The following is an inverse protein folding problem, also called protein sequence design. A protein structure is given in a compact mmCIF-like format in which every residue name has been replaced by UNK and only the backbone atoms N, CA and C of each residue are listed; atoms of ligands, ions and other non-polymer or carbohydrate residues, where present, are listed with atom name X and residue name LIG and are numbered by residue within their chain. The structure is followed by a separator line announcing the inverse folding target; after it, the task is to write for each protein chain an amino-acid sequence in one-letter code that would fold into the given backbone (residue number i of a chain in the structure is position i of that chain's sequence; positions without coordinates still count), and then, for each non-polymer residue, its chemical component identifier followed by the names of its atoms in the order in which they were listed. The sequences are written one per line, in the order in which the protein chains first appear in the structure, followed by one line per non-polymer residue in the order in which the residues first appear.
data_IF_568234651498
#
_entry.id   IF_568234651498
#
_cell.length_a   1.000
_cell.length_b   1.000
_cell.length_c   1.000
_cell.angle_alpha   90.00
_cell.angle_beta   90.00
_cell.angle_gamma   90.00
#
_symmetry.space_group_name_H-M   'P 1'
#
loop_
_entity.id
_entity.type
_entity.pdbx_description
1 polymer ?
#
# COMPACT_ATOMS: atom_id res chain seq x y z
N UNK A 1 6.02 11.23 -48.24
CA UNK A 1 4.59 10.47 -47.80
C UNK A 1 4.88 10.06 -45.91
N UNK A 2 4.56 10.86 -45.38
CA UNK A 2 4.47 11.17 -43.95
C UNK A 2 3.38 10.19 -43.44
N UNK A 3 3.24 9.01 -42.36
CA UNK A 3 2.30 8.58 -42.35
C UNK A 3 1.18 9.03 -41.50
N UNK A 4 0.16 9.13 -41.78
CA UNK A 4 -0.71 9.54 -40.76
C UNK A 4 -0.97 9.01 -39.23
N UNK A 5 -0.07 9.61 -38.20
CA UNK A 5 -0.06 9.74 -36.47
C UNK A 5 -1.70 9.08 -36.22
N UNK A 6 -1.64 7.62 -36.23
CA UNK A 6 -2.75 7.26 -35.65
C UNK A 6 -3.58 7.85 -34.06
N UNK A 7 -4.28 8.45 -33.88
CA UNK A 7 -4.23 9.59 -32.67
C UNK A 7 -5.33 8.69 -32.02
N UNK A 8 -4.70 8.18 -30.90
CA UNK A 8 -5.51 7.14 -30.10
C UNK A 8 -6.37 8.19 -29.57
N UNK A 9 -7.49 7.98 -29.87
CA UNK A 9 -9.05 8.55 -29.53
C UNK A 9 -8.78 8.41 -27.89
N UNK A 10 -8.87 9.36 -27.17
CA UNK A 10 -9.25 8.94 -25.55
C UNK A 10 -10.12 8.89 -25.78
N UNK A 11 -11.12 8.04 -25.11
CA UNK A 11 -12.45 7.57 -24.99
C UNK A 11 -12.93 8.59 -23.93
N UNK A 12 -14.44 9.20 -24.10
CA UNK A 12 -14.75 10.66 -23.81
C UNK A 12 -15.09 10.64 -22.38
N UNK A 13 -14.47 11.21 -21.56
CA UNK A 13 -14.31 11.29 -19.80
C UNK A 13 -16.08 10.87 -19.56
N UNK A 14 -16.93 9.91 -18.76
CA UNK A 14 -17.53 9.72 -18.36
C UNK A 14 -18.33 10.93 -17.13
N UNK A 15 -17.03 11.96 -17.01
CA UNK A 15 -17.52 13.05 -15.88
C UNK A 15 -16.54 13.68 -16.47
N UNK A 16 -17.08 15.04 -17.07
CA UNK A 16 -16.37 15.87 -17.37
C UNK A 16 -15.49 16.73 -16.51
N UNK A 17 -16.16 17.02 -15.40
CA UNK A 17 -16.49 17.51 -14.01
C UNK A 17 -14.55 17.07 -13.31
N UNK A 18 -14.20 15.61 -13.75
CA UNK A 18 -13.00 14.75 -12.90
C UNK A 18 -12.04 14.84 -13.79
N UNK A 19 -12.09 15.79 -14.79
CA UNK A 19 -11.12 15.88 -15.40
C UNK A 19 -9.17 15.70 -14.84
N UNK A 20 -9.10 15.88 -13.89
CA UNK A 20 -7.68 15.92 -13.03
C UNK A 20 -7.11 14.27 -12.74
N UNK A 21 -8.28 13.12 -12.41
CA UNK A 21 -7.49 11.95 -12.60
C UNK A 21 -7.47 11.32 -13.94
N UNK A 22 -7.84 11.77 -14.78
CA UNK A 22 -8.49 11.22 -16.85
C UNK A 22 -6.90 12.44 -17.27
N UNK A 23 -6.42 13.18 -16.84
CA UNK A 23 -4.81 13.90 -17.49
C UNK A 23 -4.31 12.57 -16.83
N UNK A 24 -2.97 12.46 -18.06
CA UNK A 24 -1.15 11.96 -17.39
C UNK A 24 -1.04 12.93 -15.75
N UNK A 25 -0.23 12.35 -14.98
CA UNK A 25 0.49 13.00 -14.19
C UNK A 25 1.35 14.11 -14.81
N UNK A 26 1.93 14.95 -14.28
CA UNK A 26 3.17 14.98 -14.64
C UNK A 26 4.01 14.89 -14.99
N UNK A 27 5.22 15.17 -16.13
CA UNK A 27 6.45 13.93 -16.72
C UNK A 27 7.22 14.26 -15.77
N UNK A 28 7.55 15.20 -14.99
CA UNK A 28 8.85 15.99 -14.74
C UNK A 28 9.42 15.31 -13.14
N UNK A 29 8.28 14.37 -12.73
CA UNK A 29 8.60 13.54 -11.23
C UNK A 29 9.12 12.12 -12.12
N UNK A 30 8.60 11.64 -13.52
CA UNK A 30 9.30 10.16 -14.34
C UNK A 30 10.70 10.72 -14.67
N UNK A 31 11.01 11.73 -14.63
CA UNK A 31 12.36 12.48 -15.10
C UNK A 31 13.32 11.98 -14.37
N UNK A 32 13.21 12.87 -13.25
CA UNK A 32 14.13 12.73 -12.03
C UNK A 32 14.07 11.17 -11.42
N UNK A 33 12.97 10.49 -10.98
CA UNK A 33 12.97 9.09 -10.06
C UNK A 33 13.25 8.45 -11.27
N UNK A 34 12.60 7.47 -12.68
CA UNK A 34 13.15 6.65 -13.38
C UNK A 34 13.61 7.26 -14.14
N UNK A 35 14.31 8.05 -14.95
CA UNK A 35 14.55 8.19 -16.21
C UNK A 35 16.77 8.14 -15.91
N UNK A 36 16.29 8.68 -14.65
CA UNK A 36 17.85 9.58 -14.32
C UNK A 36 18.79 7.93 -13.58
N UNK A 37 18.29 7.66 -13.04
CA UNK A 37 18.54 6.13 -12.01
C UNK A 37 18.39 4.77 -12.84
N UNK A 38 17.80 4.82 -14.24
CA UNK A 38 17.66 3.69 -15.50
C UNK A 38 18.95 3.80 -15.76
N UNK A 39 19.42 5.12 -16.28
CA UNK A 39 20.39 5.68 -17.25
C UNK A 39 21.83 5.56 -16.77
N UNK A 40 21.61 5.72 -15.41
CA UNK A 40 22.80 5.12 -14.55
C UNK A 40 23.07 3.66 -14.36
N UNK A 41 21.84 3.11 -13.96
CA UNK A 41 21.94 1.96 -13.83
C UNK A 41 22.83 0.94 -15.34
N UNK A 42 22.57 1.40 -16.42
CA UNK A 42 22.81 0.79 -17.71
C UNK A 42 24.23 1.13 -18.24
N UNK A 43 24.73 2.06 -16.91
CA UNK A 43 26.28 1.97 -16.98
C UNK A 43 27.52 1.15 -16.38
N UNK A 44 26.40 0.39 -15.96
CA UNK A 44 26.90 -0.84 -15.38
C UNK A 44 26.70 -1.93 -16.06
N UNK A 45 27.69 -2.62 -17.11
CA UNK A 45 28.01 -3.58 -18.08
C UNK A 45 27.64 -5.15 -17.37
N UNK A 46 27.69 -5.69 -16.39
CA UNK A 46 27.56 -6.83 -15.76
C UNK A 46 25.89 -7.49 -15.81
N UNK A 47 24.65 -6.59 -15.99
CA UNK A 47 23.69 -7.00 -14.49
C UNK A 47 22.43 -7.52 -15.37
N UNK A 48 22.55 -7.98 -16.86
CA UNK A 48 21.25 -8.31 -17.83
C UNK A 48 20.45 -9.59 -17.12
N UNK A 49 21.05 -10.44 -16.79
CA UNK A 49 20.25 -11.88 -15.91
C UNK A 49 20.18 -11.84 -14.46
N UNK A 50 20.60 -10.78 -13.85
CA UNK A 50 20.82 -11.09 -12.62
C UNK A 50 19.47 -9.90 -12.35
N UNK A 51 18.64 -8.79 -13.52
CA UNK A 51 17.92 -7.66 -13.35
C UNK A 51 16.50 -8.12 -12.91
N UNK A 52 16.19 -10.13 -13.27
CA UNK A 52 14.56 -10.39 -12.78
C UNK A 52 14.44 -10.97 -11.65
N UNK A 53 15.53 -11.91 -11.09
CA UNK A 53 15.60 -12.31 -10.11
C UNK A 53 15.56 -11.40 -9.09
N UNK A 54 16.56 -10.57 -9.24
CA UNK A 54 16.49 -9.55 -8.09
C UNK A 54 16.16 -8.40 -7.69
N UNK A 55 15.02 -8.01 -8.36
CA UNK A 55 14.08 -7.01 -7.56
C UNK A 55 13.19 -7.72 -7.01
N UNK A 56 12.41 -8.77 -7.23
CA UNK A 56 11.59 -9.38 -6.31
C UNK A 56 12.47 -10.01 -4.96
N UNK A 57 13.78 -10.31 -5.00
CA UNK A 57 14.74 -10.91 -4.00
C UNK A 57 15.26 -9.88 -3.04
N UNK A 58 15.39 -8.25 -3.84
CA UNK A 58 15.52 -7.34 -3.05
C UNK A 58 14.50 -6.69 -2.02
N UNK A 59 13.43 -6.59 -2.77
CA UNK A 59 12.38 -6.73 -2.16
C UNK A 59 11.75 -7.34 -1.36
N UNK A 60 12.07 -8.42 -1.16
CA UNK A 60 11.64 -9.70 0.16
C UNK A 60 13.29 -9.23 0.88
N UNK A 61 14.34 -9.14 0.64
CA UNK A 61 15.14 -8.71 1.69
C UNK A 61 15.17 -7.46 2.43
N UNK A 62 14.38 -6.66 1.61
CA UNK A 62 14.51 -5.25 2.69
C UNK A 62 13.45 -5.34 2.97
N UNK A 63 12.30 -5.69 2.91
CA UNK A 63 10.79 -5.94 3.69
C UNK A 63 10.89 -6.88 4.97
N UNK A 64 11.99 -7.78 4.92
CA UNK A 64 12.66 -9.26 6.01
C UNK A 64 13.44 -8.11 6.68
N UNK A 65 14.30 -7.24 6.18
CA UNK A 65 15.40 -6.20 7.08
C UNK A 65 14.57 -5.46 7.75
N UNK A 66 12.90 -4.99 7.14
CA UNK A 66 12.63 -3.93 7.81
C UNK A 66 11.23 -4.79 8.99
N UNK A 67 10.88 -5.81 8.74
CA UNK A 67 9.96 -6.47 9.39
C UNK A 67 11.39 -6.87 10.22
N UNK A 68 12.36 -7.09 10.40
CA UNK A 68 13.12 -7.67 11.73
C UNK A 68 13.46 -6.41 12.44
N UNK A 69 13.98 -5.20 11.77
CA UNK A 69 14.10 -3.92 12.25
C UNK A 69 12.89 -3.40 13.69
N UNK A 70 11.69 -3.69 12.81
CA UNK A 70 10.61 -3.62 13.50
C UNK A 70 10.11 -4.24 14.93
N UNK A 71 10.49 -5.98 14.55
CA UNK A 71 10.23 -6.67 16.05
C UNK A 71 11.15 -6.49 16.74
N UNK A 72 12.65 -6.07 16.85
CA UNK A 72 13.83 -5.64 17.45
C UNK A 72 13.01 -4.52 18.31
N UNK A 73 12.78 -3.40 17.41
CA UNK A 73 12.44 -2.12 17.88
C UNK A 73 11.05 -2.27 18.57
N UNK A 74 10.25 -2.88 18.67
CA UNK A 74 8.72 -3.34 19.63
C UNK A 74 9.69 -3.99 21.02
N UNK A 75 10.58 -5.05 20.52
CA UNK A 75 11.11 -5.58 21.75
C UNK A 75 11.67 -4.55 22.88
N UNK A 76 12.43 -3.72 22.27
CA UNK A 76 13.08 -2.52 23.08
C UNK A 76 11.65 -2.02 23.60
N UNK A 77 11.16 -0.92 22.66
CA UNK A 77 9.79 -0.84 23.34
C UNK A 77 9.21 -0.66 24.73
N UNK A 78 8.70 -2.58 24.77
CA UNK A 78 7.86 -3.17 25.36
C UNK A 78 8.99 -3.50 26.66
N UNK A 79 10.35 -3.57 26.24
CA UNK A 79 11.33 -4.01 27.45
C UNK A 79 11.37 -2.43 27.92
N UNK A 80 11.68 -1.52 27.94
CA UNK A 80 11.22 -0.14 28.35
C UNK A 80 10.14 0.40 29.13
N UNK A 81 9.02 0.19 28.06
CA UNK A 81 7.62 -0.17 28.69
C UNK A 81 7.41 -0.88 30.13
N UNK A 82 8.02 -1.85 30.80
CA UNK A 82 7.89 -2.67 31.75
C UNK A 82 8.67 -2.16 32.74
N UNK A 83 9.34 -0.67 32.89
CA UNK A 83 9.66 -0.08 33.97
C UNK A 83 9.54 1.50 34.20
N UNK A 84 8.50 1.88 33.47
CA UNK A 84 7.99 3.16 32.54
C UNK A 84 6.77 3.31 33.40
N UNK A 85 6.72 4.40 34.27
CA UNK A 85 5.05 4.90 34.59
C UNK A 85 4.58 5.89 33.75
N UNK A 86 3.83 5.76 33.26
CA UNK A 86 3.06 6.41 31.64
C UNK A 86 2.50 7.93 32.47
N UNK A 87 1.57 7.79 33.78
CA UNK A 87 1.87 8.93 34.64
C UNK A 87 2.40 9.78 34.92
N UNK A 88 4.25 9.35 34.79
CA UNK A 88 5.25 10.54 34.94
C UNK A 88 5.87 10.53 33.78
N UNK A 89 6.18 9.40 32.83
CA UNK A 89 6.73 9.78 31.59
C UNK A 89 6.44 10.39 30.84
N UNK A 90 4.93 10.55 30.81
CA UNK A 90 4.40 11.67 29.39
C UNK A 90 3.90 13.01 29.90
N UNK A 91 4.38 13.29 31.57
CA UNK A 91 4.30 14.95 31.65
C UNK A 91 5.69 15.11 32.20
N UNK A 92 6.95 14.62 32.37
CA UNK A 92 7.97 14.57 32.66
C UNK A 92 8.31 16.11 31.56
N UNK A 93 9.16 17.54 31.84
CA UNK A 93 9.20 17.87 30.95
C UNK A 93 11.08 17.52 30.42
N UNK A 94 11.06 17.41 29.50
CA UNK A 94 12.10 17.32 28.72
C UNK A 94 13.34 17.99 29.00
N UNK A 95 14.73 17.51 29.31
CA UNK A 95 15.60 18.24 29.65
C UNK A 95 16.21 19.42 28.48
N UNK A 96 16.39 20.63 28.92
CA UNK A 96 17.01 21.64 28.07
C UNK A 96 18.37 20.51 27.40
N UNK A 97 18.13 20.38 26.04
CA UNK A 97 19.18 19.34 24.95
C UNK A 97 18.85 17.72 25.03
N UNK A 98 17.86 17.68 25.55
CA UNK A 98 17.93 16.07 25.26
C UNK A 98 17.58 15.70 24.10
N UNK A 99 17.95 14.54 23.94
CA UNK A 99 17.94 14.34 22.30
C UNK A 99 16.42 12.97 22.05
N UNK A 100 15.74 13.33 20.97
CA UNK A 100 14.55 12.19 20.84
C UNK A 100 14.70 11.13 21.03
N UNK A 101 13.97 10.47 21.86
CA UNK A 101 14.26 9.14 21.65
C UNK A 101 12.81 7.86 21.19
N UNK A 102 12.63 7.29 20.51
CA UNK A 102 11.25 6.41 20.48
C UNK A 102 11.09 5.72 21.49
N UNK A 103 11.77 5.63 22.39
CA UNK A 103 11.73 4.94 24.30
C UNK A 103 11.85 5.38 24.76
N UNK A 104 11.50 6.96 24.93
CA UNK A 104 11.51 8.06 26.01
C UNK A 104 10.39 8.94 25.98
N UNK A 105 9.76 9.42 27.21
CA UNK A 105 8.80 10.40 27.17
C UNK A 105 7.34 9.51 26.36
N UNK A 106 7.16 8.26 26.95
CA UNK A 106 6.24 7.48 26.34
C UNK A 106 5.05 7.83 26.71
N UNK A 107 3.92 7.85 26.09
CA UNK A 107 2.99 7.75 25.97
C UNK A 107 2.14 7.15 25.44
N UNK A 108 0.47 7.06 25.93
CA UNK A 108 -0.49 5.89 25.06
C UNK A 108 -0.52 5.73 23.77
N UNK A 109 -0.37 6.88 23.11
CA UNK A 109 -0.69 7.03 21.85
C UNK A 109 0.80 6.71 21.10
N UNK A 110 1.75 6.89 21.94
CA UNK A 110 2.92 6.57 21.12
C UNK A 110 3.37 5.08 21.32
N UNK A 111 2.79 4.63 22.49
CA UNK A 111 2.90 2.94 22.14
C UNK A 111 1.76 2.04 21.63
N UNK A 112 1.05 2.72 21.14
CA UNK A 112 0.01 2.32 20.48
C UNK A 112 0.13 2.13 18.43
N UNK A 113 0.85 3.94 18.98
CA UNK A 113 1.03 4.33 17.28
C UNK A 113 1.75 2.72 16.89
N UNK A 114 1.62 2.83 15.04
CA UNK A 114 1.96 2.07 13.98
C UNK A 114 3.37 2.15 14.04
N UNK A 115 4.16 1.35 13.50
CA UNK A 115 5.57 0.89 13.58
C UNK A 115 6.03 1.71 12.31
N UNK A 116 5.88 2.28 11.32
CA UNK A 116 6.33 3.26 10.76
C UNK A 116 6.30 4.60 11.04
N UNK A 117 5.18 5.20 11.89
CA UNK A 117 4.79 6.07 12.32
C UNK A 117 5.95 6.47 13.90
N UNK A 118 6.31 5.24 14.22
CA UNK A 118 6.96 5.44 16.01
C UNK A 118 8.28 5.50 15.67
N UNK A 119 8.83 4.27 14.75
CA UNK A 119 10.22 4.34 14.65
C UNK A 119 11.08 4.92 13.72
N UNK A 120 10.62 5.25 12.69
CA UNK A 120 10.71 6.08 10.74
C UNK A 120 10.47 7.27 11.33
N UNK A 121 8.84 7.30 10.90
CA UNK A 121 9.07 9.46 10.88
C UNK A 121 8.57 10.25 12.03
N UNK A 122 8.49 9.94 13.13
CA UNK A 122 8.86 10.70 13.92
C UNK A 122 10.13 10.66 14.08
N UNK A 123 10.49 9.99 14.82
CA UNK A 123 12.31 9.76 14.67
C UNK A 123 12.82 11.19 13.34
N UNK A 124 12.91 10.34 12.54
CA UNK A 124 13.30 11.46 11.16
C UNK A 124 13.28 12.66 11.43
N UNK A 125 11.72 12.87 11.62
CA UNK A 125 10.96 14.03 12.15
C UNK A 125 11.48 15.20 13.13
N UNK A 126 12.01 14.64 14.31
CA UNK A 126 12.71 15.15 15.14
C UNK A 126 14.19 15.24 14.84
N UNK A 127 14.77 14.74 14.71
CA UNK A 127 15.96 14.47 13.42
C UNK A 127 16.24 15.54 13.06
N UNK A 128 15.49 15.90 11.57
CA UNK A 128 15.54 17.09 10.69
C UNK A 128 15.35 18.31 11.55
N UNK A 129 14.61 18.31 12.11
CA UNK A 129 14.39 19.70 13.22
C UNK A 129 15.37 20.20 13.89
N UNK A 130 16.02 19.13 14.74
CA UNK A 130 17.43 19.33 15.41
C UNK A 130 18.78 19.48 14.31
N UNK A 131 19.05 18.67 13.48
CA UNK A 131 19.81 19.11 12.36
C UNK A 131 19.53 20.74 11.77
N UNK A 132 18.01 20.62 11.10
CA UNK A 132 18.17 22.56 10.52
C UNK A 132 17.94 23.16 11.57
N UNK A 133 17.68 23.12 12.81
CA UNK A 133 16.71 23.98 13.26
C UNK A 133 15.89 24.57 12.53
N UNK A 134 14.36 23.66 12.10
CA UNK A 134 13.64 24.14 10.76
C UNK A 134 12.85 25.51 11.70
N UNK A 135 12.44 25.28 12.87
CA UNK A 135 11.22 26.12 13.89
C UNK A 135 12.27 27.05 14.35
N UNK A 136 13.28 27.04 14.24
CA UNK A 136 14.12 28.40 15.34
C UNK A 136 14.59 29.19 13.83
N UNK A 137 15.07 28.59 12.57
CA UNK A 137 15.24 29.69 11.77
C UNK A 137 13.71 29.88 10.69
N UNK A 138 12.66 29.07 10.84
CA UNK A 138 11.58 29.73 10.48
C UNK A 138 10.49 29.78 11.55
N UNK A 139 10.66 30.53 12.30
CA UNK A 139 9.11 30.61 13.30
C UNK A 139 8.42 31.10 12.60
N UNK A 140 8.02 31.80 11.20
CA UNK A 140 6.60 31.71 10.48
C UNK A 140 5.81 30.84 10.05
N UNK A 141 6.55 29.60 9.87
CA UNK A 141 5.90 28.51 9.06
C UNK A 141 5.08 27.57 10.56
N UNK A 142 3.86 27.79 10.26
CA UNK A 142 2.76 27.21 11.22
C UNK A 142 2.61 25.72 11.21
N UNK A 143 2.25 25.31 11.96
CA UNK A 143 1.60 24.04 11.83
C UNK A 143 0.69 23.69 10.50
N UNK A 144 -0.44 24.42 10.74
CA UNK A 144 -1.17 24.28 9.64
C UNK A 144 -1.20 24.14 8.40
N UNK A 145 0.21 25.31 8.04
CA UNK A 145 1.12 25.70 6.69
C UNK A 145 1.47 23.92 6.56
N UNK A 146 2.35 23.26 7.40
CA UNK A 146 2.55 22.39 7.24
C UNK A 146 1.31 21.47 6.69
N UNK A 147 0.25 21.23 7.06
CA UNK A 147 -1.37 20.57 7.48
C UNK A 147 -1.28 20.21 5.64
N UNK A 148 -1.76 21.88 5.45
CA UNK A 148 -2.25 22.21 3.99
C UNK A 148 -1.33 21.59 3.29
N UNK A 149 0.11 22.11 3.18
CA UNK A 149 1.31 20.98 2.12
C UNK A 149 1.32 19.31 2.00
N UNK A 150 0.66 19.19 2.88
CA UNK A 150 0.79 17.31 3.36
C UNK A 150 -0.65 17.25 2.80
N UNK A 151 -1.55 17.86 2.35
CA UNK A 151 -2.85 17.74 1.58
C UNK A 151 -2.82 17.95 0.18
N UNK A 152 -1.74 18.80 -0.01
CA UNK A 152 -1.19 18.90 -1.70
C UNK A 152 -0.25 17.45 -2.23
N UNK A 153 0.57 17.01 -1.04
CA UNK A 153 0.86 16.21 -2.09
C UNK A 153 0.12 15.05 -1.77
N UNK A 154 -0.89 14.51 -1.14
CA UNK A 154 -1.82 13.76 -0.96
C UNK A 154 -2.36 13.58 -2.37
N UNK A 155 -3.38 15.12 -2.48
CA UNK A 155 -4.07 15.10 -4.06
C UNK A 155 -3.06 14.62 -4.84
N UNK A 156 -1.66 15.03 -5.12
CA UNK A 156 -0.63 14.33 -6.66
C UNK A 156 -0.71 13.23 -6.12
N UNK A 157 -0.37 12.72 -5.13
CA UNK A 157 -0.08 11.00 -5.22
C UNK A 157 -1.31 10.44 -5.65
N UNK A 158 -2.31 10.66 -5.14
CA UNK A 158 -3.95 10.22 -5.33
C UNK A 158 -3.83 10.47 -6.79
N UNK A 159 -3.34 11.08 -7.66
CA UNK A 159 -3.27 11.77 -9.05
C UNK A 159 -2.39 10.36 -10.02
N UNK A 160 -1.16 10.48 -9.25
CA UNK A 160 -0.18 9.22 -9.79
C UNK A 160 -0.48 7.78 -9.48
N UNK A 161 -1.65 7.62 -8.44
CA UNK A 161 -1.75 6.45 -8.36
C UNK A 161 -3.09 6.03 -8.97
N UNK A 162 -3.51 6.97 -9.42
CA UNK A 162 -4.75 6.56 -10.63
C UNK A 162 -4.27 6.16 -12.21
N UNK A 163 -2.67 6.08 -12.46
CA UNK A 163 -2.34 6.09 -13.87
C UNK A 163 -2.23 4.28 -14.00
N UNK A 164 -2.41 3.38 -14.78
CA UNK A 164 -2.00 2.67 -15.42
C UNK A 164 -0.43 2.38 -15.29
N UNK A 165 0.38 3.20 -15.38
CA UNK A 165 1.60 2.80 -15.31
C UNK A 165 2.28 2.66 -14.18
N UNK A 166 2.60 1.12 -13.51
CA UNK A 166 2.97 0.76 -12.56
C UNK A 166 4.47 2.02 -11.82
N UNK A 167 5.14 2.49 -12.52
CA UNK A 167 5.81 3.05 -12.04
C UNK A 167 5.84 4.22 -11.34
N UNK A 168 4.76 4.60 -11.91
CA UNK A 168 3.59 6.50 -11.67
C UNK A 168 3.05 5.95 -10.56
N UNK A 169 2.35 4.35 -10.23
CA UNK A 169 1.99 4.21 -9.22
C UNK A 169 2.71 4.23 -7.62
N UNK A 170 3.92 3.96 -8.41
CA UNK A 170 5.16 3.80 -7.07
C UNK A 170 5.64 5.21 -6.57
N UNK A 171 5.78 5.86 -7.53
CA UNK A 171 6.39 7.14 -6.90
C UNK A 171 4.93 8.27 -6.54
N UNK A 172 3.88 7.61 -6.75
CA UNK A 172 2.49 7.85 -6.22
C UNK A 172 2.62 7.59 -4.64
N UNK A 173 2.96 6.43 -4.41
CA UNK A 173 3.14 5.57 -2.91
C UNK A 173 4.42 6.29 -2.27
N UNK A 174 5.89 6.90 -3.19
CA UNK A 174 7.00 7.78 -2.45
C UNK A 174 6.37 9.13 -1.97
N UNK A 175 5.52 10.00 -2.97
CA UNK A 175 4.66 11.00 -2.38
C UNK A 175 3.91 11.00 -0.83
N UNK A 176 2.84 10.28 -1.28
CA UNK A 176 1.91 9.92 -0.17
C UNK A 176 2.90 9.31 1.15
N UNK A 177 3.79 9.02 1.45
CA UNK A 177 5.19 8.13 2.17
C UNK A 177 5.60 9.97 2.96
N UNK A 178 6.06 10.47 1.90
CA UNK A 178 6.45 12.00 1.89
C UNK A 178 5.60 13.04 3.13
N UNK A 179 4.17 12.20 2.34
CA UNK A 179 2.84 13.27 2.70
C UNK A 179 2.36 12.83 4.51
N UNK A 180 2.72 11.21 4.64
CA UNK A 180 2.88 11.42 6.01
C UNK A 180 3.63 11.25 6.77
N UNK A 181 4.97 11.63 6.59
CA UNK A 181 6.48 12.23 7.19
C UNK A 181 5.69 13.79 7.40
N UNK A 182 5.31 14.64 6.38
CA UNK A 182 4.84 15.85 6.79
C UNK A 182 3.79 16.01 8.19
N UNK A 183 2.97 14.93 7.90
CA UNK A 183 1.63 14.96 9.11
C UNK A 183 2.92 14.68 9.85
N UNK A 184 3.62 13.95 10.43
CA UNK A 184 4.01 13.89 11.26
C UNK A 184 4.92 14.66 12.16
N UNK A 185 5.40 16.37 10.93
CA UNK A 185 6.47 16.95 11.19
C UNK A 185 5.66 18.37 11.50
N UNK A 186 4.59 18.29 11.10
CA UNK A 186 3.46 19.21 11.64
C UNK A 186 3.30 19.47 13.51
N UNK A 187 2.99 18.31 14.04
CA UNK A 187 3.06 17.77 15.01
C UNK A 187 4.22 18.60 16.32
N UNK A 188 5.47 18.31 15.44
CA UNK A 188 6.72 19.00 16.13
C UNK A 188 6.80 20.49 16.10
N UNK A 189 6.46 20.91 14.69
CA UNK A 189 6.39 22.55 14.84
C UNK A 189 5.43 23.11 15.67
N UNK A 190 4.37 22.22 15.60
CA UNK A 190 3.29 22.80 17.03
C UNK A 190 3.95 22.57 18.20
N UNK A 191 4.45 21.38 18.82
CA UNK A 191 4.98 21.75 19.57
C UNK A 191 6.34 22.19 19.73
N UNK A 192 7.18 22.60 18.85
CA UNK A 192 8.55 23.69 19.26
C UNK A 192 7.49 25.07 19.44
N UNK A 193 6.81 25.76 18.88
CA UNK A 193 6.08 26.96 18.99
C UNK A 193 5.14 27.10 20.22
N UNK A 194 4.78 25.71 20.70
CA UNK A 194 3.76 25.93 21.99
C UNK A 194 4.78 25.81 23.15
N UNK A 195 6.37 25.27 23.47
CA UNK A 195 6.87 25.35 24.00
C UNK A 195 6.94 23.63 24.58
N UNK A 196 6.43 23.30 24.00
CA UNK A 196 5.79 21.57 24.36
C UNK A 196 7.09 20.85 23.72
N UNK A 197 8.03 20.60 23.98
CA UNK A 197 9.05 20.06 23.66
C UNK A 197 9.05 18.43 23.89
N UNK A 198 8.83 17.55 23.22
CA UNK A 198 9.17 16.36 23.32
C UNK A 198 8.08 15.61 24.32
N UNK A 199 7.04 16.79 24.71
CA UNK A 199 5.71 16.14 25.01
C UNK A 199 4.73 15.75 24.06
N UNK A 200 4.29 14.34 24.03
CA UNK A 200 3.56 13.72 22.61
C UNK A 200 1.91 13.09 23.75
N UNK A 201 1.67 14.40 24.27
CA UNK A 201 0.00 14.16 24.56
C UNK A 201 -0.87 14.82 23.85
N UNK A 202 -2.07 14.40 23.31
CA UNK A 202 -2.77 14.82 22.30
C UNK A 202 -3.39 16.22 22.70
N UNK A 203 -3.85 17.08 22.78
CA UNK A 203 -4.27 18.05 22.68
C UNK A 203 -6.09 18.17 22.15
N UNK A 204 -6.63 17.31 22.56
CA UNK A 204 -7.59 16.84 21.90
C UNK A 204 -8.82 18.04 21.78
N UNK A 205 -8.86 19.06 22.33
CA UNK A 205 -9.87 20.75 22.19
C UNK A 205 -9.20 21.33 21.48
N UNK A 206 -8.07 21.60 20.39
CA UNK A 206 -7.26 22.44 19.96
C UNK A 206 -7.74 22.09 18.42
N UNK A 207 -7.77 23.46 17.94
CA UNK A 207 -8.41 23.73 16.34
C UNK A 207 -7.16 22.82 16.28
N UNK A 208 -6.25 22.98 15.93
CA UNK A 208 -4.91 22.17 15.46
C UNK A 208 -5.51 21.05 14.86
N UNK A 209 -5.61 20.17 16.46
CA UNK A 209 -5.75 19.12 15.91
C UNK A 209 -7.07 18.45 15.12
N UNK A 210 -8.59 20.18 14.85
CA UNK A 210 -9.28 18.92 14.48
C UNK A 210 -9.03 19.66 12.67
N UNK A 211 -8.20 20.48 12.15
CA UNK A 211 -7.45 21.20 11.11
C UNK A 211 -6.34 19.87 10.56
N UNK A 212 -6.09 19.39 11.43
CA UNK A 212 -5.32 17.62 10.79
C UNK A 212 -6.00 16.86 10.89
N UNK A 213 -6.84 16.16 11.96
CA UNK A 213 -7.45 15.11 11.21
C UNK A 213 -8.58 15.58 10.11
N UNK A 214 -8.95 16.75 9.95
CA UNK A 214 -9.38 17.01 8.63
C UNK A 214 -8.67 16.62 7.54
N UNK A 215 -7.86 16.98 7.09
CA UNK A 215 -6.98 17.28 6.60
C UNK A 215 -6.21 15.84 6.27
N UNK A 216 -6.13 14.91 7.62
CA UNK A 216 -5.86 13.54 7.05
C UNK A 216 -6.85 12.73 6.34
N UNK A 217 -8.25 12.99 6.70
CA UNK A 217 -9.37 12.30 6.23
C UNK A 217 -9.46 12.77 4.80
N UNK A 218 -9.27 13.87 4.36
CA UNK A 218 -9.04 14.19 3.03
C UNK A 218 -8.12 14.13 2.26
N UNK A 219 -7.02 13.48 2.85
CA UNK A 219 -5.55 12.99 2.34
C UNK A 219 -5.90 11.61 1.49
N UNK A 220 -6.70 10.83 3.16
CA UNK A 220 -6.91 9.53 2.85
C UNK A 220 -8.03 9.02 1.73
N UNK A 221 -8.65 9.91 1.34
CA UNK A 221 -9.76 10.24 0.72
C UNK A 221 -9.29 10.64 -1.14
N UNK A 222 -8.67 11.52 -1.42
CA UNK A 222 -7.85 11.62 -2.45
C UNK A 222 -6.87 10.32 -3.10
N UNK A 223 -6.05 9.22 -2.14
CA UNK A 223 -5.68 8.00 -2.15
C UNK A 223 -6.54 7.23 -2.84
N UNK A 224 -7.94 7.30 -1.82
CA UNK A 224 -8.96 6.13 -2.19
C UNK A 224 -9.57 6.43 -3.77
N UNK A 225 -9.99 7.67 -4.15
CA UNK A 225 -9.99 8.01 -5.14
C UNK A 225 -9.41 7.53 -6.39
N UNK A 226 -7.69 8.29 -6.34
CA UNK A 226 -7.02 7.43 -7.28
C UNK A 226 -6.73 6.12 -6.93
N UNK A 227 -6.90 4.86 -6.60
CA UNK A 227 -7.40 3.92 -6.38
C UNK A 227 -8.43 2.79 -7.25
N UNK A 228 -9.66 4.45 -6.83
CA UNK A 228 -10.61 3.75 -7.83
C UNK A 228 -10.80 4.20 -9.27
N UNK A 229 -9.96 4.96 -9.34
CA UNK A 229 -9.87 5.70 -10.72
C UNK A 229 -9.01 4.57 -11.60
N UNK A 230 -8.21 4.43 -11.33
CA UNK A 230 -7.14 3.16 -11.13
C UNK A 230 -7.88 1.99 -11.89
N UNK A 231 -8.68 1.36 -11.10
CA UNK A 231 -9.28 0.05 -11.03
C UNK A 231 -10.86 0.52 -11.85
N UNK A 232 -11.26 1.15 -12.92
CA UNK A 232 -12.30 1.96 -13.22
C UNK A 232 -11.58 1.70 -14.48
N UNK A 233 -10.13 2.47 -14.83
CA UNK A 233 -9.67 1.88 -16.21
C UNK A 233 -8.94 0.71 -16.37
N UNK A 234 -8.54 -0.11 -15.17
CA UNK A 234 -8.40 -1.80 -15.51
C UNK A 234 -9.38 -2.24 -16.08
N UNK A 235 -10.36 -2.41 -15.50
CA UNK A 235 -11.46 -3.11 -15.72
C UNK A 235 -12.63 -2.39 -16.68
N UNK A 236 -12.43 -1.32 -16.98
CA UNK A 236 -13.75 -0.69 -17.82
C UNK A 236 -13.44 -0.45 -19.16
N UNK A 237 -12.02 -0.54 -19.37
CA UNK A 237 -11.81 -0.96 -21.02
C UNK A 237 -12.42 -1.95 -21.70
N UNK A 238 -12.10 -2.96 -21.05
CA UNK A 238 -12.96 -4.76 -21.71
C UNK A 238 -14.38 -4.72 -21.91
N UNK A 239 -15.11 -3.89 -21.53
CA UNK A 239 -16.76 -3.45 -21.69
C UNK A 239 -16.97 -3.11 -22.79
N UNK A 240 -16.13 -1.69 -23.06
CA UNK A 240 -16.30 -1.10 -24.54
C UNK A 240 -16.06 -1.69 -25.60
N UNK A 241 -15.13 -2.69 -25.45
CA UNK A 241 -14.25 -3.54 -26.69
C UNK A 241 -15.38 -4.78 -26.69
N UNK A 242 -16.08 -5.34 -26.67
CA UNK A 242 -16.90 -6.27 -26.48
C UNK A 242 -18.25 -5.76 -27.17
N UNK A 243 -18.81 -4.32 -26.96
CA UNK A 243 -19.82 -4.37 -27.49
C UNK A 243 -19.35 -3.76 -28.81
N UNK A 244 -18.50 -3.48 -29.06
CA UNK A 244 -18.35 -3.44 -30.42
C UNK A 244 -17.89 -4.28 -31.98
N UNK A 245 -17.86 -5.29 -31.12
CA UNK A 245 -17.53 -6.77 -32.11
C UNK A 245 -18.45 -7.92 -32.32
N UNK A 246 -19.95 -6.75 -31.45
CA UNK A 246 -20.93 -7.68 -31.70
C UNK A 246 -21.99 -7.24 -32.80
N UNK A 247 -21.54 -6.32 -33.54
CA UNK A 247 -21.75 -6.03 -34.88
C UNK A 247 -21.28 -5.95 -36.31
N UNK A 248 -20.35 -6.97 -35.91
CA UNK A 248 -20.08 -7.94 -37.15
C UNK A 248 -21.18 -8.80 -38.00
N UNK A 249 -22.18 -8.54 -38.52
CA UNK A 249 -23.53 -8.87 -39.19
C UNK A 249 -22.57 -9.69 -40.17
N UNK A 250 -22.77 -11.06 -40.49
CA UNK A 250 -22.34 -11.59 -41.74
C UNK A 250 -22.86 -11.26 -43.04
N UNK A 251 -22.03 -10.34 -43.69
CA UNK A 251 -21.99 -9.95 -45.24
C UNK A 251 -22.70 -11.48 -45.90
N UNK A 252 -23.80 -10.98 -45.81
CA UNK A 252 -24.48 -11.66 -47.15
C UNK A 252 -23.57 -12.38 -48.51
N UNK A 253 -23.76 -13.29 -49.09
CA UNK A 253 -23.30 -14.12 -49.81
C UNK A 253 -23.54 -13.59 -51.28
N UNK A 254 -23.14 -12.98 -52.17
CA UNK A 254 -22.58 -12.54 -53.89
C UNK A 254 -21.70 -11.50 -53.89
N UNK A 255 -21.02 -12.68 -54.75
CA UNK A 255 -20.16 -11.86 -56.03
C UNK A 255 -19.21 -13.04 -56.85
N UNK A 256 -19.02 -13.37 -57.89
CA UNK A 256 -18.37 -14.46 -58.88
C UNK A 256 -17.35 -13.82 -58.95
N UNK A 257 -16.17 -14.86 -59.44
CA UNK A 257 -15.18 -14.63 -60.85
C UNK A 257 -14.25 -13.12 -60.17
N UNK A 258 -13.11 -13.02 -60.14
CA UNK A 258 -11.55 -12.92 -61.17
C UNK A 258 -10.78 -12.53 -60.17
N UNK A 259 -9.87 -13.71 -60.47
CA UNK A 259 -8.10 -13.15 -60.24
C UNK A 259 -7.51 -12.11 -60.90
N UNK A 260 -6.47 -11.35 -60.61
CA UNK A 260 -5.05 -11.91 -60.57
C UNK A 260 -4.33 -12.48 -59.59
N UNK A 261 -3.48 -13.41 -59.93
CA UNK A 261 -2.59 -14.21 -59.08
C UNK A 261 -0.99 -12.72 -59.05
N UNK A 262 -0.55 -12.84 -57.89
CA UNK A 262 0.35 -11.96 -58.20
C UNK A 262 1.55 -12.95 -56.38
N UNK A 263 2.36 -14.18 -56.82
CA UNK A 263 3.03 -14.88 -56.02
C UNK A 263 4.32 -13.86 -55.82
N UNK A 264 4.21 -13.65 -54.60
CA UNK A 264 6.08 -13.52 -54.14
C UNK A 264 6.66 -13.86 -53.24
N UNK A 265 7.38 -14.99 -53.74
CA UNK A 265 8.71 -15.59 -53.19
C UNK A 265 9.78 -15.37 -52.79
N UNK A 266 9.37 -15.03 -51.02
CA UNK A 266 10.64 -14.97 -49.96
C UNK A 266 11.60 -15.91 -49.73
N UNK A 267 12.80 -15.88 -50.26
CA UNK A 267 13.60 -16.79 -49.95
C UNK A 267 14.31 -17.12 -48.39
N UNK A 268 14.38 -18.08 -47.97
CA UNK A 268 14.58 -17.92 -46.36
C UNK A 268 16.24 -18.99 -46.66
N UNK A 269 17.46 -18.01 -45.97
CA UNK A 269 18.71 -18.25 -46.17
C UNK A 269 18.95 -18.95 -44.50
N UNK A 270 19.33 -20.66 -44.03
CA UNK A 270 19.57 -21.14 -42.71
C UNK A 270 20.92 -19.88 -42.68
N UNK A 271 20.79 -20.31 -40.66
CA UNK A 271 21.56 -19.82 -40.06
C UNK A 271 22.42 -21.23 -39.64
N UNK A 272 23.42 -21.93 -38.98
CA UNK A 272 23.77 -23.23 -38.67
C UNK A 272 23.27 -23.27 -36.82
N UNK A 273 23.23 -24.13 -36.43
CA UNK A 273 22.88 -24.22 -35.32
C UNK A 273 24.32 -25.37 -34.23
N UNK A 274 25.08 -24.75 -33.56
CA UNK A 274 25.74 -25.72 -32.43
C UNK A 274 25.24 -25.47 -31.14
N UNK A 275 25.04 -26.72 -30.51
CA UNK A 275 25.34 -26.99 -28.90
C UNK A 275 26.35 -27.84 -28.78
N UNK A 276 27.11 -27.38 -27.77
CA UNK A 276 26.42 -28.54 -26.69
C UNK A 276 26.64 -28.47 -25.40
N UNK A 277 25.67 -29.38 -24.56
CA UNK A 277 25.80 -29.88 -22.79
C UNK A 277 26.42 -28.24 -21.82
N UNK A 278 25.31 -28.68 -20.40
CA UNK A 278 25.21 -29.99 -19.47
C UNK A 278 24.47 -29.70 -17.99
N UNK A 279 23.90 -30.54 -18.07
CA UNK A 279 23.49 -30.82 -16.50
C UNK A 279 23.44 -29.75 -14.90
N UNK A 280 22.78 -29.58 -14.24
CA UNK A 280 21.42 -30.71 -13.45
C UNK A 280 21.41 -29.69 -11.96
N UNK A 281 19.84 -29.73 -11.75
CA UNK A 281 19.63 -29.95 -10.05
C UNK A 281 18.14 -29.84 -9.93
N UNK A 282 17.48 -30.46 -9.41
CA UNK A 282 16.35 -30.62 -9.09
C UNK A 282 15.98 -30.15 -7.89
N UNK A 283 15.05 -29.48 -7.39
CA UNK A 283 14.18 -28.61 -6.21
C UNK A 283 13.41 -28.87 -6.29
N UNK A 284 12.48 -28.79 -5.31
CA UNK A 284 10.79 -29.15 -5.25
C UNK A 284 9.79 -28.26 -5.30
N UNK A 285 8.77 -28.52 -6.31
CA UNK A 285 7.65 -27.54 -6.75
C UNK A 285 6.39 -28.15 -6.01
N UNK A 286 6.15 -27.36 -4.88
CA UNK A 286 4.04 -26.92 -4.91
C UNK A 286 3.22 -26.98 -5.67
N UNK A 287 1.95 -27.41 -5.69
CA UNK A 287 1.12 -27.22 -7.19
C UNK A 287 0.11 -26.17 -7.15
N UNK A 288 0.93 -24.94 -7.97
CA UNK A 288 -0.69 -24.01 -8.62
C UNK A 288 0.75 -23.79 -9.68
N UNK A 289 -0.08 -24.14 -11.27
CA UNK A 289 0.11 -23.48 -12.82
C UNK A 289 1.53 -24.08 -12.74
N UNK A 290 1.34 -25.52 -13.38
CA UNK A 290 1.66 -25.85 -14.60
C UNK A 290 1.34 -25.74 -15.71
N UNK A 291 1.60 -24.73 -16.38
CA UNK A 291 1.79 -24.80 -17.68
C UNK A 291 2.23 -26.26 -19.04
N UNK A 292 1.58 -26.98 -18.38
CA UNK A 292 1.94 -28.63 -19.34
C UNK A 292 2.48 -28.03 -20.56
N UNK A 293 3.16 -27.94 -20.92
CA UNK A 293 4.24 -28.10 -21.99
C UNK A 293 4.17 -29.85 -22.11
N UNK A 294 3.19 -30.64 -23.02
CA UNK A 294 3.37 -31.82 -23.50
C UNK A 294 4.18 -32.34 -24.88
N UNK A 295 5.48 -32.09 -24.48
CA UNK A 295 6.25 -33.01 -25.96
C UNK A 295 5.83 -33.92 -26.08
N UNK A 296 5.04 -34.06 -27.28
CA UNK A 296 5.20 -35.54 -27.71
C UNK A 296 6.16 -36.25 -28.15
N UNK A 297 6.57 -37.34 -27.48
CA UNK A 297 7.37 -38.27 -28.13
C UNK A 297 6.80 -39.45 -29.03
N UNK A 298 6.78 -39.40 -30.23
CA UNK A 298 6.53 -40.73 -30.67
C UNK A 298 7.40 -41.70 -30.33
N UNK A 299 7.29 -42.48 -29.26
CA UNK A 299 7.58 -43.87 -29.75
C UNK A 299 6.48 -44.97 -29.58
N UNK A 300 5.73 -45.55 -30.80
CA UNK A 300 4.74 -46.87 -30.58
C UNK A 300 4.83 -47.64 -29.15
N UNK A 301 3.67 -47.75 -29.29
CA UNK A 301 3.30 -49.43 -28.33
C UNK A 301 1.76 -49.08 -27.59
N UNK A 302 0.99 -49.87 -28.27
CA UNK A 302 -0.46 -50.68 -28.21
C UNK A 302 -0.83 -51.08 -27.12
N UNK A 303 -1.64 -50.51 -25.81
CA UNK A 303 -2.46 -51.13 -25.65
C UNK A 303 -2.99 -51.01 -24.14
N UNK A 304 -4.06 -50.75 -24.12
CA UNK A 304 -5.17 -50.65 -22.61
C UNK A 304 -4.68 -49.34 -21.98
N UNK A 305 -5.87 -48.35 -21.23
CA UNK A 305 -6.56 -48.61 -20.36
C UNK A 305 -8.17 -47.24 -20.44
N UNK A 306 -9.17 -47.36 -19.74
CA UNK A 306 -10.01 -46.57 -20.23
C UNK A 306 -10.36 -45.51 -19.45
N UNK A 307 -11.30 -44.82 -19.58
CA UNK A 307 -12.16 -44.09 -19.39
C UNK A 307 -11.77 -42.70 -18.41
N UNK A 308 -11.50 -41.54 -18.87
CA UNK A 308 -11.68 -40.32 -18.45
C UNK A 308 -11.71 -39.47 -19.79
N UNK A 309 -12.79 -38.45 -19.02
CA UNK A 309 -13.48 -37.17 -20.59
C UNK A 309 -12.78 -36.14 -20.77
N UNK A 310 -11.44 -36.44 -21.96
CA UNK A 310 -10.82 -35.43 -22.40
C UNK A 310 -11.52 -34.23 -22.79
N UNK A 311 -10.27 -33.03 -22.85
CA UNK A 311 -11.51 -31.82 -23.28
C UNK A 311 -10.93 -32.38 -24.67
N UNK A 312 -11.71 -31.80 -25.67
CA UNK A 312 -11.72 -32.12 -27.61
C UNK A 312 -10.46 -30.60 -27.95
N UNK A 313 -9.10 -31.99 -28.52
CA UNK A 313 -8.38 -31.30 -29.34
C UNK A 313 -8.41 -31.63 -30.44
N UNK A 314 -8.64 -30.90 -30.98
CA UNK A 314 -8.81 -30.93 -33.09
C UNK A 314 -6.99 -31.18 -33.23
N UNK A 315 -6.54 -32.00 -34.12
CA UNK A 315 -5.20 -31.83 -34.07
C UNK A 315 -6.03 -31.70 -35.67
N UNK A 316 -5.12 -30.54 -36.52
CA UNK A 316 -5.43 -30.59 -38.05
C UNK A 316 -3.62 -30.69 -38.42
N UNK A 317 -3.40 -31.77 -39.14
CA UNK A 317 -2.46 -31.70 -39.23
C UNK A 317 -2.20 -31.00 -41.07
N UNK A 318 -0.73 -30.39 -41.39
CA UNK A 318 -0.53 -30.35 -42.78
C UNK A 318 -0.25 -28.85 -42.83
N UNK A 319 0.68 -28.27 -42.18
CA UNK A 319 1.45 -27.01 -43.02
C UNK A 319 1.01 -25.79 -42.82
N UNK A 320 0.30 -25.25 -41.41
CA UNK A 320 -0.05 -23.93 -41.09
C UNK A 320 0.67 -24.02 -39.82
N UNK A 321 1.60 -22.97 -39.55
CA UNK A 321 2.47 -22.58 -38.10
C UNK A 321 0.59 -21.95 -37.54
N UNK A 322 0.65 -23.20 -36.38
CA UNK A 322 -0.47 -22.39 -35.10
C UNK A 322 0.16 -21.69 -34.49
N UNK A 323 -0.62 -20.74 -34.96
CA UNK A 323 -0.79 -19.54 -33.87
C UNK A 323 -1.18 -20.26 -32.53
N UNK A 324 -0.22 -20.41 -31.49
CA UNK A 324 -0.79 -20.60 -30.17
C UNK A 324 -1.19 -19.42 -29.43
N UNK A 325 -2.66 -18.88 -29.58
CA UNK A 325 -3.05 -17.68 -28.89
C UNK A 325 -2.99 -18.44 -27.85
N UNK A 326 -2.10 -17.85 -26.88
CA UNK A 326 -2.79 -17.77 -25.40
C UNK A 326 -3.99 -16.82 -25.28
N UNK A 327 -4.96 -17.55 -24.89
CA UNK A 327 -6.26 -16.73 -24.96
C UNK A 327 -5.81 -16.11 -23.02
N UNK A 328 -5.20 -15.24 -22.89
CA UNK A 328 -5.26 -14.73 -21.45
C UNK A 328 -6.46 -14.69 -20.49
N UNK A 329 -6.70 -15.71 -19.77
CA UNK A 329 -8.05 -15.34 -19.11
C UNK A 329 -8.71 -14.18 -19.28
N UNK A 330 -10.12 -14.54 -19.32
CA UNK A 330 -10.77 -13.14 -19.33
C UNK A 330 -10.90 -12.73 -18.62
N UNK A 331 -10.16 -11.25 -17.69
CA UNK A 331 -10.45 -10.51 -16.91
C UNK A 331 -11.88 -10.38 -16.70
N UNK A 332 -13.05 -10.73 -15.87
CA UNK A 332 -14.15 -10.85 -15.81
C UNK A 332 -14.45 -9.07 -16.18
N UNK A 333 -14.99 -8.38 -16.65
CA UNK A 333 -15.46 -7.02 -16.71
C UNK A 333 -16.41 -6.51 -15.14
N UNK A 334 -15.80 -6.02 -14.60
CA UNK A 334 -16.35 -5.98 -13.23
C UNK A 334 -17.12 -4.38 -13.26
N UNK A 335 -18.39 -4.42 -12.93
CA UNK A 335 -19.38 -3.06 -13.19
C UNK A 335 -18.56 -1.59 -12.16
N UNK A 336 -18.77 -0.54 -12.41
CA UNK A 336 -18.08 0.67 -12.28
C UNK A 336 -18.90 0.67 -10.58
N UNK A 337 -20.15 0.28 -10.33
CA UNK A 337 -20.92 0.22 -8.83
C UNK A 337 -19.98 -0.67 -8.11
N UNK A 338 -19.50 -2.06 -8.19
CA UNK A 338 -19.30 -2.82 -7.51
C UNK A 338 -17.57 -2.41 -7.34
N UNK A 339 -16.87 -1.57 -8.10
CA UNK A 339 -15.54 -1.21 -7.59
C UNK A 339 -15.84 -0.36 -6.93
N UNK A 340 -16.98 0.61 -7.10
CA UNK A 340 -16.88 1.94 -6.25
C UNK A 340 -17.33 1.24 -4.71
N UNK A 341 -18.24 0.63 -4.66
CA UNK A 341 -18.66 -0.24 -3.37
C UNK A 341 -17.44 -0.95 -2.61
N UNK A 342 -16.05 -1.62 -3.63
CA UNK A 342 -15.24 -1.83 -2.83
C UNK A 342 -14.21 -1.52 -2.15
N UNK A 343 -14.58 0.10 -2.79
CA UNK A 343 -13.17 1.07 -2.42
C UNK A 343 -14.19 2.02 -1.44
N UNK A 344 -15.27 1.92 -1.71
CA UNK A 344 -16.02 2.96 -0.47
C UNK A 344 -15.91 1.58 0.60
N UNK A 345 -15.98 0.34 1.01
CA UNK A 345 -16.24 -0.40 1.91
C UNK A 345 -14.94 -0.35 2.77
N UNK A 346 -13.59 -0.25 1.88
CA UNK A 346 -12.23 0.36 2.34
C UNK A 346 -11.94 1.31 3.25
N UNK A 347 -12.84 2.56 2.72
CA UNK A 347 -12.80 3.74 2.92
C UNK A 347 -13.44 3.66 4.75
N UNK A 348 -14.74 2.95 4.59
CA UNK A 348 -15.60 2.36 5.86
C UNK A 348 -14.45 1.59 6.98
N UNK A 349 -14.32 1.16 5.87
CA UNK A 349 -13.01 -0.38 7.45
C UNK A 349 -11.60 1.15 7.75
N UNK A 350 -11.58 1.36 7.37
CA UNK A 350 -10.57 2.94 7.41
C UNK A 350 -11.30 3.65 8.70
N UNK A 351 -12.35 4.36 8.52
CA UNK A 351 -12.80 5.25 9.32
C UNK A 351 -13.52 4.74 11.02
N UNK A 352 -13.40 3.20 10.62
CA UNK A 352 -13.58 2.61 11.65
C UNK A 352 -12.37 2.05 12.17
N UNK A 353 -11.50 1.99 11.97
CA UNK A 353 -10.32 1.42 12.66
C UNK A 353 -9.68 2.85 12.93
N UNK A 354 -9.54 3.62 12.19
CA UNK A 354 -9.24 5.18 13.04
C UNK A 354 -9.63 6.05 14.06
N UNK A 355 -11.62 5.78 13.72
CA UNK A 355 -12.52 5.98 14.93
C UNK A 355 -12.04 4.98 16.58
N UNK A 356 -11.64 3.90 16.29
CA UNK A 356 -11.72 2.98 17.32
C UNK A 356 -10.81 3.29 17.91
N UNK A 357 -9.25 3.40 17.14
CA UNK A 357 -7.82 3.05 17.38
C UNK A 357 -8.07 4.83 18.76
N UNK A 358 -8.70 5.77 17.85
CA UNK A 358 -8.25 7.30 18.76
C UNK A 358 -9.16 7.14 19.70
N UNK A 359 -10.33 6.43 19.86
CA UNK A 359 -11.01 6.53 21.15
C UNK A 359 -10.48 4.85 22.06
N UNK A 360 -9.80 4.37 21.43
CA UNK A 360 -8.71 3.56 22.01
C UNK A 360 -7.48 4.15 23.45
N UNK A 361 -7.23 5.15 22.08
CA UNK A 361 -5.91 5.74 22.74
C UNK A 361 -6.19 6.76 23.69
N UNK A 362 -7.78 7.51 23.81
CA UNK A 362 -8.38 8.58 24.54
C UNK A 362 -8.49 7.49 25.66
N UNK A 363 -9.37 7.08 25.62
CA UNK A 363 -9.55 5.66 26.85
C UNK A 363 -8.42 5.24 28.33
N UNK A 364 -7.37 5.22 27.23
CA UNK A 364 -6.48 4.10 28.56
C UNK A 364 -5.63 5.60 28.73
N UNK A 365 -5.00 6.55 27.71
CA UNK A 365 -4.88 7.69 28.34
C UNK A 365 -5.68 8.35 29.75
N UNK A 366 -6.69 8.06 29.68
CA UNK A 366 -7.77 8.69 30.88
C UNK A 366 -7.53 7.90 32.09
N UNK A 367 -6.79 6.82 31.72
CA UNK A 367 -6.61 5.47 32.98
C UNK A 367 -4.97 5.61 33.55
N UNK A 368 -3.96 5.86 32.49
CA UNK A 368 -2.66 5.34 32.68
C UNK A 368 -1.97 6.99 32.75
N UNK A 369 -2.51 7.79 32.08
CA UNK A 369 -1.64 9.35 32.00
C UNK A 369 -2.13 10.32 33.11
N UNK A 370 -3.73 9.87 33.69
CA UNK A 370 -3.42 10.80 34.92
C UNK A 370 -2.68 10.41 36.29
N UNK A 371 -2.45 11.97 36.97
CA UNK A 371 -1.86 11.48 38.55
C UNK A 371 -2.28 10.92 39.38
N UNK A 372 -2.45 10.27 40.46
CA UNK A 372 -3.33 9.94 41.35
C UNK A 372 -3.08 10.49 42.73
N UNK A 373 -3.56 11.21 43.17
CA UNK A 373 -3.12 11.68 44.62
C UNK A 373 -3.21 10.39 45.82
N UNK A 374 -3.63 9.46 45.76
CA UNK A 374 -3.29 8.45 46.60
C UNK A 374 -2.01 7.68 45.52
N UNK A 375 -0.65 7.36 46.46
CA UNK A 375 -0.06 6.13 46.35
C UNK A 375 -0.47 4.85 45.93
N UNK A 376 -1.51 4.17 46.65
CA UNK A 376 -1.67 3.23 46.82
C UNK A 376 -2.02 2.31 45.27
N UNK A 377 -3.19 3.81 44.77
CA UNK A 377 -3.80 3.69 43.44
C UNK A 377 -2.81 4.13 42.66
N UNK A 378 -1.57 4.47 42.79
CA UNK A 378 -0.78 4.95 41.63
C UNK A 378 0.02 3.85 41.32
N UNK A 379 0.79 2.64 42.48
CA UNK A 379 1.21 1.66 42.55
C UNK A 379 0.68 0.81 41.98
N UNK A 380 -1.35 0.54 41.68
CA UNK A 380 -1.98 0.06 41.48
C UNK A 380 -2.22 0.84 40.10
N UNK A 381 -2.35 1.37 39.26
CA UNK A 381 -2.73 1.69 37.87
C UNK A 381 -1.09 1.62 36.98
N UNK A 382 0.56 1.83 37.69
CA UNK A 382 1.46 0.93 37.38
C UNK A 382 1.41 -0.37 37.02
N UNK A 383 0.34 -1.14 38.30
CA UNK A 383 1.08 -2.38 37.92
C UNK A 383 -0.80 -3.15 37.32
N UNK A 384 -1.50 -2.30 36.95
CA UNK A 384 -2.70 -2.57 35.89
C UNK A 384 -1.81 -1.92 34.38
N UNK A 385 -1.00 -0.90 34.40
CA UNK A 385 -0.77 -0.54 32.71
C UNK A 385 0.01 -1.47 32.45
N UNK A 386 1.04 -2.42 33.29
CA UNK A 386 1.93 -3.99 33.13
C UNK A 386 1.39 -5.04 33.30
N UNK A 387 0.35 -5.09 33.33
CA UNK A 387 -0.62 -6.48 32.84
C UNK A 387 -0.61 -6.94 31.98
N UNK A 388 -0.35 -8.38 32.09
CA UNK A 388 -0.09 -9.11 30.42
C UNK A 388 -1.15 -8.69 29.43
N UNK A 389 -2.51 -8.56 29.84
CA UNK A 389 -3.37 -8.37 29.51
C UNK A 389 -3.49 -7.06 28.38
N UNK A 390 -2.69 -5.75 28.62
CA UNK A 390 -2.88 -4.62 28.64
C UNK A 390 -1.96 -4.50 28.07
N UNK A 391 -0.44 -5.19 27.92
CA UNK A 391 0.52 -5.58 26.83
C UNK A 391 -0.32 -5.92 25.97
N UNK A 392 -0.94 -6.76 25.31
CA UNK A 392 -1.34 -7.84 24.44
C UNK A 392 -1.67 -6.60 23.73
N UNK A 393 -2.87 -6.11 24.33
CA UNK A 393 -3.91 -4.92 23.61
C UNK A 393 -3.27 -4.00 23.30
N UNK A 394 -2.33 -3.40 23.53
CA UNK A 394 -1.74 -2.19 23.23
C UNK A 394 -0.80 -2.77 21.99
N UNK A 395 0.05 -4.15 22.08
CA UNK A 395 0.86 -4.78 20.79
C UNK A 395 -0.40 -4.94 19.64
N UNK A 396 -1.47 -5.27 19.89
CA UNK A 396 -2.37 -5.92 18.47
C UNK A 396 -3.41 -4.62 18.09
N UNK A 397 -3.26 -3.12 18.70
CA UNK A 397 -3.30 -2.21 18.15
C UNK A 397 -2.58 -1.51 17.40
N UNK A 398 -1.30 -1.36 17.32
CA UNK A 398 0.03 -0.87 16.57
C UNK A 398 -0.48 -1.58 15.25
N UNK A 399 -1.21 -2.76 15.00
CA UNK A 399 -1.19 -3.57 13.72
C UNK A 399 -2.82 -3.15 12.68
N UNK A 400 -3.69 -2.43 13.74
CA UNK A 400 -5.22 -2.53 13.43
C UNK A 400 -5.46 -0.86 13.92
N UNK A 401 -4.44 0.03 13.85
CA UNK A 401 -4.93 1.60 13.77
C UNK A 401 -5.15 1.82 12.15
N UNK A 402 -6.06 2.66 11.90
CA UNK A 402 -6.33 3.32 10.65
C UNK A 402 -4.85 3.51 9.50
N UNK A 403 -3.85 4.40 10.57
CA UNK A 403 -2.70 4.45 9.74
C UNK A 403 -2.13 3.56 9.44
N UNK A 404 -2.28 1.98 10.05
CA UNK A 404 -1.79 0.92 9.58
C UNK A 404 -2.57 0.27 8.36
N UNK A 405 -3.56 0.82 8.14
CA UNK A 405 -4.53 0.26 7.11
C UNK A 405 -4.00 0.91 5.94
N UNK A 406 -3.89 2.72 5.82
CA UNK A 406 -3.24 2.98 5.33
C UNK A 406 -2.10 2.72 4.23
N UNK A 407 -1.21 2.38 5.26
CA UNK A 407 0.37 2.05 4.84
C UNK A 407 0.38 0.54 3.93
N UNK A 408 -0.40 -0.40 4.48
CA UNK A 408 -0.80 -1.47 3.75
C UNK A 408 -1.69 -1.49 2.56
N UNK A 409 -2.45 -0.25 2.45
CA UNK A 409 -2.99 0.12 0.96
C UNK A 409 -1.54 0.17 -0.19
N UNK A 410 -1.13 1.56 0.15
CA UNK A 410 0.25 2.13 -0.06
C UNK A 410 1.26 0.75 -0.54
N UNK A 411 1.73 -0.29 0.27
CA UNK A 411 2.51 -1.45 0.03
C UNK A 411 1.25 -2.44 -0.62
N UNK A 412 0.54 -2.47 -1.25
CA UNK A 412 -0.26 -3.14 -2.19
C UNK A 412 -0.21 -2.26 -3.97
N UNK A 413 -0.19 -1.08 -3.83
CA UNK A 413 -0.17 -0.66 -4.73
C UNK A 413 1.33 -0.28 -5.48
N UNK A 414 2.24 -0.72 -4.49
CA UNK A 414 3.36 -0.94 -4.92
C UNK A 414 3.88 -1.93 -5.42
N UNK A 415 3.37 -2.90 -5.03
CA UNK A 415 3.30 -4.54 -5.68
C UNK A 415 2.48 -4.61 -6.32
N UNK A 416 1.58 -3.72 -7.09
CA UNK A 416 0.73 -4.36 -7.91
C UNK A 416 -0.46 -5.12 -7.77
N UNK A 417 -1.11 -5.41 -6.47
CA UNK A 417 -1.98 -6.13 -5.91
C UNK A 417 -3.25 -5.10 -5.25
N UNK A 418 -3.52 -4.12 -5.73
CA UNK A 418 -4.46 -3.57 -4.95
C UNK A 418 -5.89 -3.98 -4.94
N UNK A 419 -5.61 -4.97 -6.12
CA UNK A 419 -7.32 -5.76 -6.38
C UNK A 419 -7.55 -6.54 -5.18
N UNK A 420 -6.41 -7.67 -5.00
CA UNK A 420 -6.14 -8.53 -4.07
C UNK A 420 -6.26 -8.15 -2.82
N UNK A 421 -5.74 -7.29 -2.48
CA UNK A 421 -5.86 -6.52 -1.09
C UNK A 421 -7.20 -5.72 -0.73
N UNK A 422 -8.29 -4.81 -1.84
CA UNK A 422 -9.31 -4.40 -1.91
C UNK A 422 -10.75 -5.73 -1.38
N UNK A 423 -10.10 -7.15 -1.59
CA UNK A 423 -10.87 -7.80 -1.91
C UNK A 423 -11.25 -8.55 -0.20
N UNK A 424 -9.96 -8.38 0.46
CA UNK A 424 -10.16 -9.30 1.52
C UNK A 424 -9.90 -7.90 2.91
N UNK A 425 -8.96 -7.18 2.72
CA UNK A 425 -8.62 -6.17 3.73
C UNK A 425 -10.00 -5.71 4.22
N UNK A 426 -10.78 -5.19 4.22
CA UNK A 426 -11.93 -4.54 4.40
C UNK A 426 -12.59 -5.60 5.69
N UNK A 427 -13.38 -6.70 5.47
CA UNK A 427 -13.34 -7.50 6.05
C UNK A 427 -12.69 -7.90 7.25
N UNK A 428 -11.23 -8.31 6.91
CA UNK A 428 -10.69 -8.51 8.19
C UNK A 428 -10.92 -7.64 8.64
N UNK A 429 -10.35 -6.22 8.45
CA UNK A 429 -9.77 -5.63 9.24
C UNK A 429 -11.72 -4.80 10.19
N UNK A 430 -12.79 -5.00 9.73
CA UNK A 430 -14.01 -5.19 10.66
C UNK A 430 -14.01 -5.88 11.46
N UNK A 431 -13.75 -7.35 11.04
CA UNK A 431 -13.75 -8.56 11.74
C UNK A 431 -12.41 -8.34 12.82
N UNK A 432 -11.60 -8.00 12.95
CA UNK A 432 -10.68 -7.71 14.35
C UNK A 432 -10.87 -6.61 14.86
N UNK A 433 -10.99 -5.45 14.17
CA UNK A 433 -11.26 -4.08 14.89
C UNK A 433 -12.09 -4.40 15.85
N UNK A 434 -13.40 -4.60 15.86
CA UNK A 434 -14.50 -4.45 16.20
C UNK A 434 -14.38 -5.22 17.37
N UNK A 435 -13.86 -5.79 17.21
CA UNK A 435 -13.68 -7.48 18.77
C UNK A 435 -12.69 -6.76 19.53
N UNK A 436 -11.87 -6.18 19.06
CA UNK A 436 -11.12 -5.60 19.73
C UNK A 436 -10.94 -4.44 20.29
N UNK A 437 -11.60 -3.37 20.25
CA UNK A 437 -12.41 -2.28 20.34
C UNK A 437 -13.27 -2.62 21.66
N UNK A 438 -14.11 -3.75 21.46
CA UNK A 438 -15.05 -4.61 22.60
C UNK A 438 -13.85 -5.40 23.97
N UNK A 439 -13.21 -5.59 23.56
CA UNK A 439 -12.26 -6.25 24.49
C UNK A 439 -11.65 -4.36 25.28
N UNK A 440 -11.42 -3.82 24.19
CA UNK A 440 -10.26 -2.51 25.14
C UNK A 440 -11.70 -1.89 26.13
N UNK A 441 -12.71 -1.55 25.73
CA UNK A 441 -13.99 -1.43 26.66
C UNK A 441 -14.22 -1.55 27.66
N UNK A 442 -14.45 -2.64 27.79
CA UNK A 442 -14.07 -4.16 28.99
C UNK A 442 -13.22 -3.76 29.85
N UNK A 443 -12.09 -4.09 29.25
CA UNK A 443 -10.71 -4.01 29.85
C UNK A 443 -10.26 -2.46 30.36
N UNK A 444 -10.69 -1.62 29.78
CA UNK A 444 -10.58 -0.31 30.50
C UNK A 444 -11.80 -0.01 31.76
N UNK A 445 -13.03 -0.11 31.61
CA UNK A 445 -14.20 -0.05 32.34
C UNK A 445 -13.81 -0.83 33.57
N UNK A 446 -13.16 -2.36 33.70
CA UNK A 446 -12.60 -2.84 34.80
C UNK A 446 -11.76 -2.46 35.34
N UNK A 447 -10.86 -1.58 34.85
CA UNK A 447 -9.52 -0.81 35.44
C UNK A 447 -9.76 0.51 36.17
N UNK A 448 -10.94 1.04 35.72
CA UNK A 448 -11.30 2.46 36.23
C UNK A 448 -12.39 1.83 37.36
N UNK A 449 -12.86 0.59 37.68
CA UNK A 449 -13.38 -0.17 38.42
C UNK A 449 -12.71 0.15 39.91
N UNK A 450 -11.39 -1.08 39.42
CA UNK A 450 -10.81 -1.03 40.08
C UNK A 450 -9.79 0.33 40.86
N UNK A 451 -9.51 1.20 39.83
CA UNK A 451 -8.74 2.61 40.43
C UNK A 451 -9.60 3.60 41.05
N UNK A 452 -11.43 3.55 41.04
CA UNK A 452 -11.86 4.19 41.56
C UNK A 452 -11.86 5.46 41.05
N UNK A 453 -12.02 5.49 39.55
CA UNK A 453 -12.40 6.43 38.85
C UNK A 453 -13.58 7.20 38.61
N UNK A 454 -14.16 7.96 38.89
CA UNK A 454 -15.74 8.24 38.53
C UNK A 454 -15.79 7.90 37.14
N UNK A 455 -17.15 7.54 37.43
CA UNK A 455 -17.40 6.79 35.70
C UNK A 455 -18.20 8.36 34.95
#
# INVERSE_FOLDING_TARGET
MARPESSRLVPPCPCPSLTAYWSPPPAWPRLVFCDIPARLLHLLPCCSHLNRLSNAAIFLSVGTIMLTYFVVMDIFLFSRFRYTSLAEDAWTASAAGELYSPFTHLSVKAILSDHPRHYIFTPSTELFNSLTRFTEHLPFVSADAVSITHLICAFIAGKFVASENLNDRRIGVGIFFFRTWLDSFDGIVFRAHAGRHLQYNSGYSSIGYFVDGFVDTLGGNFLSFGVLFYLWKRFGFISTRMSSNSQFSPASSQEKDSLPLWTKSYSTTPYPVSSPFSKSFGEYVSPHDEAAVVLINDDSDSDKLSSASSPDFTVIDGKNVAQITVRCRSDSAYSRMYLFLKVFAYGCALLVAGGAWDRAVKMYTEVFQVQLSDPGLSILQFELSHSTITMIIFFLWRFISGQTLLTYMQLAIFIDKIWEYLQFAPWIFLVVTIPLYGITVVHVQNMRGQLQLDL
#
